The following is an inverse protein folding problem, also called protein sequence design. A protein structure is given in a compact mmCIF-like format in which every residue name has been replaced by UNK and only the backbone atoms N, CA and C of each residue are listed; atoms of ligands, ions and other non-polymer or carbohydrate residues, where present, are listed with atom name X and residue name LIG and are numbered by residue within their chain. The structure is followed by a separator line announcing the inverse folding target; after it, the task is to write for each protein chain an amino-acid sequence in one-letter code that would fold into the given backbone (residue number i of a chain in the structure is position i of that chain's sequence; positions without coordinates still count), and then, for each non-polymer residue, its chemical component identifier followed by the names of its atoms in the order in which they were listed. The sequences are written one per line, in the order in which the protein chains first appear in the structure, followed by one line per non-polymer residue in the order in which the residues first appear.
data_IF_515748949434
#
_entry.id   IF_515748949434
#
_cell.length_a   1.000
_cell.length_b   1.000
_cell.length_c   1.000
_cell.angle_alpha   90.00
_cell.angle_beta   90.00
_cell.angle_gamma   90.00
#
_symmetry.space_group_name_H-M   'P 1'
#
loop_
_entity.id
_entity.type
_entity.pdbx_description
1 polymer ?
#
# COMPACT_ATOMS: atom_id res chain seq x y z
N UNK A 1 -19.84 -35.80 -21.69
CA UNK A 1 -18.31 -35.13 -21.61
C UNK A 1 -18.22 -33.74 -21.17
N UNK A 2 -18.69 -32.93 -21.54
CA UNK A 2 -19.07 -31.02 -20.67
C UNK A 2 -19.59 -31.19 -19.77
N UNK A 3 -20.36 -31.70 -18.75
CA UNK A 3 -20.64 -31.42 -17.42
C UNK A 3 -19.55 -31.93 -16.56
N UNK A 4 -18.71 -32.87 -16.42
CA UNK A 4 -17.89 -33.33 -15.81
C UNK A 4 -16.30 -32.18 -16.10
N UNK A 5 -16.18 -31.96 -17.39
CA UNK A 5 -15.31 -30.91 -17.55
C UNK A 5 -15.49 -29.57 -17.06
N UNK A 6 -16.41 -29.08 -16.91
CA UNK A 6 -16.72 -28.12 -16.87
C UNK A 6 -17.11 -27.68 -14.73
N UNK A 7 -17.21 -28.75 -14.18
CA UNK A 7 -17.34 -29.11 -12.77
C UNK A 7 -15.95 -28.88 -12.32
N UNK A 8 -15.23 -29.81 -13.04
CA UNK A 8 -13.70 -30.10 -12.83
C UNK A 8 -12.93 -28.33 -12.84
N UNK A 9 -12.70 -27.66 -13.36
CA UNK A 9 -13.08 -26.30 -13.91
C UNK A 9 -13.36 -25.58 -13.26
N UNK A 10 -14.38 -25.40 -12.66
CA UNK A 10 -14.91 -24.74 -11.76
C UNK A 10 -14.38 -24.70 -10.34
N UNK A 11 -14.49 -26.10 -9.80
CA UNK A 11 -13.62 -26.72 -8.74
C UNK A 11 -11.78 -25.86 -8.41
N UNK A 12 -11.81 -26.51 -9.27
CA UNK A 12 -10.25 -25.87 -9.82
C UNK A 12 -9.81 -24.52 -9.24
N UNK A 13 -10.49 -23.47 -10.29
CA UNK A 13 -10.67 -22.05 -10.00
C UNK A 13 -10.85 -21.60 -8.40
N UNK A 14 -12.01 -22.66 -7.52
CA UNK A 14 -12.36 -21.90 -6.35
C UNK A 14 -10.88 -22.73 -5.73
N UNK A 15 -10.81 -23.95 -5.79
CA UNK A 15 -9.83 -24.13 -4.82
C UNK A 15 -8.71 -24.22 -4.76
N UNK A 16 -7.59 -23.24 -5.97
CA UNK A 16 -6.51 -23.45 -6.34
C UNK A 16 -6.19 -21.85 -5.51
N UNK A 17 -7.33 -21.12 -5.07
CA UNK A 17 -7.10 -19.83 -4.30
C UNK A 17 -6.79 -20.05 -3.00
N UNK A 18 -7.46 -20.81 -2.64
CA UNK A 18 -7.68 -21.24 -1.34
C UNK A 18 -6.88 -22.57 -0.75
N UNK A 19 -6.08 -23.14 -1.67
CA UNK A 19 -5.07 -23.84 -1.21
C UNK A 19 -3.67 -23.18 -1.59
N UNK A 20 -3.43 -22.36 -1.99
CA UNK A 20 -2.38 -21.59 -2.00
C UNK A 20 -2.55 -20.19 -0.93
N UNK A 21 -3.67 -20.08 -0.68
CA UNK A 21 -3.66 -19.09 0.35
C UNK A 21 -3.30 -19.77 1.83
N UNK A 22 -3.82 -21.09 1.95
CA UNK A 22 -4.15 -22.18 3.09
C UNK A 22 -2.12 -22.50 3.40
N UNK A 23 -1.55 -22.92 2.01
CA UNK A 23 -0.72 -23.28 1.95
C UNK A 23 0.88 -22.22 2.17
N UNK A 24 0.28 -20.86 1.69
CA UNK A 24 1.34 -19.79 1.94
C UNK A 24 0.92 -19.52 4.04
N UNK A 25 0.10 -19.17 4.91
CA UNK A 25 -0.12 -19.42 5.52
C UNK A 25 0.29 -20.13 6.78
N UNK A 26 0.36 -21.16 6.11
CA UNK A 26 1.27 -22.35 7.02
C UNK A 26 2.71 -22.05 6.88
N UNK A 27 3.18 -21.94 5.67
CA UNK A 27 4.48 -21.77 5.04
C UNK A 27 5.10 -20.57 5.97
N UNK A 28 4.55 -19.29 6.08
CA UNK A 28 4.73 -18.19 6.77
C UNK A 28 4.35 -18.42 8.35
N UNK A 29 3.95 -19.07 8.55
CA UNK A 29 3.16 -19.72 10.33
C UNK A 29 4.41 -20.36 10.91
N UNK A 30 5.16 -21.16 9.99
CA UNK A 30 6.62 -22.29 9.98
C UNK A 30 8.03 -20.75 10.39
N UNK A 31 7.93 -20.10 9.39
CA UNK A 31 9.01 -19.72 9.05
C UNK A 31 9.44 -18.77 10.37
N UNK A 32 8.05 -18.31 10.70
CA UNK A 32 8.29 -17.66 12.19
C UNK A 32 8.49 -17.97 13.39
N UNK A 33 7.85 -19.38 13.72
CA UNK A 33 7.93 -19.83 14.59
C UNK A 33 9.19 -20.76 14.64
N UNK A 34 9.94 -20.83 13.73
CA UNK A 34 11.60 -21.46 13.02
C UNK A 34 12.29 -20.13 13.79
N UNK A 35 12.36 -18.94 13.70
CA UNK A 35 13.02 -17.49 13.96
C UNK A 35 12.79 -17.88 15.57
N UNK A 36 11.61 -18.01 16.43
CA UNK A 36 11.53 -18.04 17.66
C UNK A 36 11.77 -19.22 18.33
N UNK A 37 12.14 -19.99 17.62
CA UNK A 37 12.04 -21.29 18.21
C UNK A 37 13.48 -21.73 19.24
N UNK A 38 14.47 -21.18 18.69
CA UNK A 38 15.34 -21.12 20.13
C UNK A 38 15.51 -20.44 21.19
N UNK A 39 14.46 -19.27 21.10
CA UNK A 39 14.38 -18.84 21.86
C UNK A 39 13.33 -19.32 22.66
N UNK A 40 12.23 -19.91 22.06
CA UNK A 40 11.07 -20.85 23.18
C UNK A 40 11.58 -22.14 23.71
N UNK A 41 13.02 -22.70 23.29
CA UNK A 41 14.00 -23.78 23.87
C UNK A 41 14.69 -23.44 24.90
N UNK A 42 15.01 -22.38 24.40
CA UNK A 42 15.89 -21.60 25.96
C UNK A 42 15.08 -21.27 27.16
N UNK A 43 14.12 -20.32 27.12
CA UNK A 43 13.17 -19.84 27.99
C UNK A 43 12.36 -21.00 28.64
N UNK A 44 11.90 -22.14 27.64
CA UNK A 44 10.42 -22.90 28.30
C UNK A 44 10.83 -24.41 28.37
N UNK A 45 12.42 -24.66 27.80
CA UNK A 45 13.29 -25.93 27.66
C UNK A 45 12.16 -27.12 26.66
N UNK A 46 11.55 -26.51 26.54
CA UNK A 46 10.38 -27.34 25.18
C UNK A 46 10.06 -26.27 23.84
N UNK A 47 9.77 -26.82 22.71
CA UNK A 47 9.64 -26.42 21.52
C UNK A 47 7.73 -25.84 21.86
N UNK A 48 7.22 -24.93 21.61
CA UNK A 48 5.68 -24.67 22.17
C UNK A 48 5.33 -24.24 20.12
N UNK A 49 4.44 -24.66 19.87
CA UNK A 49 4.39 -24.22 18.35
C UNK A 49 3.01 -23.01 18.82
N UNK A 50 3.32 -22.39 17.95
CA UNK A 50 2.31 -20.71 17.73
C UNK A 50 2.98 -19.72 18.67
N UNK A 51 3.63 -20.28 19.63
CA UNK A 51 4.71 -19.21 20.67
C UNK A 51 5.33 -18.05 19.76
N UNK A 52 5.90 -18.58 18.56
CA UNK A 52 6.63 -17.89 17.74
C UNK A 52 5.84 -16.44 16.67
N UNK A 53 4.66 -16.46 17.08
CA UNK A 53 3.43 -15.95 16.58
C UNK A 53 3.50 -14.66 17.48
N UNK A 54 3.44 -15.25 18.66
CA UNK A 54 3.18 -14.24 20.02
C UNK A 54 4.01 -13.13 20.37
N UNK A 55 5.21 -14.07 19.80
CA UNK A 55 7.10 -13.16 20.33
C UNK A 55 6.66 -12.50 18.85
N UNK A 56 6.65 -12.63 17.68
CA UNK A 56 6.42 -11.44 16.76
C UNK A 56 5.43 -10.47 16.95
N UNK A 57 3.88 -10.74 17.36
CA UNK A 57 3.18 -9.47 17.52
C UNK A 57 3.46 -9.32 18.90
N UNK A 58 4.11 -9.34 19.75
CA UNK A 58 4.67 -8.74 20.87
C UNK A 58 5.81 -7.83 20.81
N UNK A 59 6.95 -8.28 19.76
CA UNK A 59 7.87 -7.60 19.00
C UNK A 59 7.65 -6.43 18.55
N UNK A 60 6.32 -6.79 17.32
CA UNK A 60 5.52 -5.47 16.63
C UNK A 60 5.23 -4.78 17.09
N UNK A 61 4.24 -4.81 18.51
CA UNK A 61 3.36 -4.36 19.15
C UNK A 61 4.81 -2.92 19.88
N UNK A 62 5.94 -3.89 20.46
CA UNK A 62 6.98 -2.97 21.26
C UNK A 62 7.55 -1.65 20.18
N UNK A 63 7.41 -2.46 19.09
CA UNK A 63 8.69 -1.58 18.36
C UNK A 63 7.59 -0.63 17.51
N UNK A 64 6.08 -1.04 17.44
CA UNK A 64 5.39 0.09 17.32
C UNK A 64 4.90 1.59 18.09
N UNK A 65 5.12 0.74 19.82
CA UNK A 65 5.15 1.71 20.60
C UNK A 65 6.23 2.70 21.09
N UNK A 66 7.34 2.13 20.62
CA UNK A 66 8.67 2.89 20.54
C UNK A 66 8.51 3.94 19.10
N UNK A 67 7.93 3.68 18.75
CA UNK A 67 7.78 4.25 16.89
C UNK A 67 6.95 5.40 17.37
N UNK A 68 6.19 5.59 18.12
CA UNK A 68 4.77 6.84 18.35
C UNK A 68 5.90 7.25 19.30
N UNK A 69 6.46 6.98 20.49
CA UNK A 69 7.88 8.05 20.76
C UNK A 69 8.50 8.83 20.61
N UNK A 70 8.49 10.73 20.50
CA UNK A 70 9.62 11.15 20.16
C UNK A 70 10.96 10.50 19.93
N UNK A 71 11.34 10.01 21.08
CA UNK A 71 12.71 9.98 21.58
C UNK A 71 12.85 8.71 21.04
N UNK A 72 12.05 7.78 21.29
CA UNK A 72 12.31 6.36 20.35
C UNK A 72 11.80 6.15 18.81
N UNK A 73 10.90 7.17 17.98
CA UNK A 73 11.53 7.31 16.88
C UNK A 73 12.55 8.19 16.21
N UNK A 74 13.86 8.57 17.16
CA UNK A 74 14.78 9.46 16.66
C UNK A 74 15.90 7.81 16.99
N UNK A 75 15.53 7.53 18.34
CA UNK A 75 16.71 6.20 18.56
C UNK A 75 16.30 5.15 17.29
N UNK A 76 15.69 4.75 16.66
CA UNK A 76 15.21 3.71 15.52
C UNK A 76 15.40 4.06 14.16
N UNK A 77 15.58 5.29 14.21
CA UNK A 77 16.02 6.35 13.00
C UNK A 77 17.11 6.61 12.34
N UNK A 78 18.03 6.80 13.99
CA UNK A 78 19.61 6.06 14.56
C UNK A 78 20.09 5.30 13.73
N UNK A 79 19.03 3.83 14.37
CA UNK A 79 19.65 1.96 14.01
C UNK A 79 19.26 2.11 12.51
N UNK A 80 18.28 2.29 11.81
CA UNK A 80 17.82 2.75 10.73
C UNK A 80 19.21 3.42 9.57
N UNK A 81 19.80 4.65 10.23
CA UNK A 81 21.02 5.22 9.22
C UNK A 81 21.92 4.09 9.14
N UNK A 82 22.09 3.44 10.51
CA UNK A 82 23.43 2.73 10.20
C UNK A 82 23.26 1.47 9.94
N UNK A 83 22.44 0.80 9.66
CA UNK A 83 21.87 -0.16 9.13
C UNK A 83 21.88 -0.41 7.63
N UNK A 84 21.76 1.12 7.28
CA UNK A 84 21.61 1.83 5.70
C UNK A 84 22.78 2.11 4.95
N UNK A 85 24.28 1.89 5.77
CA UNK A 85 25.58 2.16 5.78
C UNK A 85 25.97 0.38 5.42
N UNK A 86 25.43 -0.44 5.45
CA UNK A 86 25.61 -1.75 5.17
C UNK A 86 25.10 -1.44 3.05
N UNK A 87 25.96 -2.16 2.41
CA UNK A 87 25.90 -1.69 0.91
C UNK A 87 24.41 -2.72 0.71
N UNK A 88 24.72 -4.41 1.03
CA UNK A 88 23.45 -5.28 0.84
C UNK A 88 22.30 -5.01 1.24
N UNK A 89 22.32 -4.46 2.40
CA UNK A 89 20.79 -3.92 3.43
C UNK A 89 20.19 -2.86 2.69
N UNK A 90 21.17 -2.09 1.97
CA UNK A 90 20.19 -0.50 1.61
C UNK A 90 19.95 -0.99 0.14
N UNK A 91 20.47 -2.17 -0.51
CA UNK A 91 20.37 -2.71 -2.01
C UNK A 91 18.56 -2.84 -1.72
N UNK A 92 18.04 -4.36 -0.50
CA UNK A 92 16.84 -4.72 -0.14
C UNK A 92 16.29 -3.80 0.38
N UNK A 93 16.37 -3.00 1.36
CA UNK A 93 15.27 -2.49 2.48
C UNK A 93 14.88 -1.00 2.15
N UNK A 94 15.92 -0.60 1.77
CA UNK A 94 15.68 0.98 0.76
C UNK A 94 14.13 0.50 0.07
N UNK A 95 14.18 -0.33 -1.09
CA UNK A 95 12.88 0.06 -2.19
C UNK A 95 11.86 -0.69 -1.17
N UNK A 96 12.07 -1.97 -0.66
CA UNK A 96 10.99 -2.28 0.23
C UNK A 96 10.19 -1.23 1.01
N UNK A 97 10.81 -0.63 1.98
CA UNK A 97 10.25 0.63 3.01
C UNK A 97 9.63 1.58 1.81
N UNK A 98 10.27 1.93 0.98
CA UNK A 98 9.44 2.81 0.03
C UNK A 98 8.31 2.30 -0.65
N UNK A 99 8.12 1.06 -0.87
CA UNK A 99 6.73 0.25 -1.18
C UNK A 99 5.66 0.61 -0.59
N UNK A 100 6.11 0.16 0.43
CA UNK A 100 5.61 -0.05 2.28
C UNK A 100 4.77 1.29 2.15
N UNK A 101 5.83 2.49 2.51
CA UNK A 101 5.52 3.67 2.52
C UNK A 101 4.29 4.54 2.01
N UNK A 102 4.75 3.91 0.33
CA UNK A 102 3.25 4.20 -0.97
C UNK A 102 2.22 3.68 -0.80
N UNK A 103 1.94 3.02 0.36
CA UNK A 103 0.53 2.11 0.51
C UNK A 103 0.11 2.98 1.91
N UNK A 104 1.05 3.46 2.84
CA UNK A 104 0.94 3.82 3.96
C UNK A 104 -0.05 5.43 4.06
N UNK A 105 -1.25 5.46 4.69
CA UNK A 105 -2.46 6.34 4.34
C UNK A 105 -1.69 7.85 5.07
N UNK A 106 -0.95 7.59 6.16
CA UNK A 106 -0.16 8.81 7.02
C UNK A 106 0.73 8.60 6.55
N UNK A 107 1.28 8.74 5.54
CA UNK A 107 2.81 8.67 5.22
C UNK A 107 2.83 9.98 4.25
N UNK A 108 3.72 11.14 4.68
CA UNK A 108 3.93 12.19 3.73
C UNK A 108 4.03 11.86 2.51
N UNK A 109 4.69 10.44 2.11
CA UNK A 109 5.29 9.95 0.75
C UNK A 109 4.41 9.33 0.09
N UNK A 110 3.07 9.17 1.11
CA UNK A 110 1.85 7.79 0.59
C UNK A 110 1.48 8.31 -0.45
N UNK A 111 0.20 7.08 -1.51
CA UNK A 111 -0.50 7.63 -2.31
C UNK A 111 -1.57 8.15 -1.66
N UNK A 112 -2.22 9.65 -1.39
CA UNK A 112 -3.17 9.96 -0.94
C UNK A 112 -4.48 9.68 -1.25
N UNK A 113 -4.86 10.01 -2.65
CA UNK A 113 -6.15 9.84 -2.88
C UNK A 113 -6.30 8.91 -4.58
N UNK A 114 -7.25 8.46 -5.15
CA UNK A 114 -7.46 8.47 -6.42
C UNK A 114 -7.48 9.16 -6.87
N UNK A 115 -7.04 9.84 -8.50
CA UNK A 115 -7.58 11.06 -8.74
C UNK A 115 -8.08 10.58 -10.52
N UNK A 116 -8.84 11.25 -11.24
CA UNK A 116 -9.24 11.04 -12.48
C UNK A 116 -8.62 12.17 -13.49
N UNK A 117 -7.71 12.29 -14.40
CA UNK A 117 -6.84 13.50 -15.20
C UNK A 117 -6.97 13.23 -16.47
N UNK A 118 -7.58 14.56 -17.32
CA UNK A 118 -7.35 14.66 -18.79
C UNK A 118 -5.94 14.38 -19.40
N UNK A 119 -6.07 13.13 -20.02
CA UNK A 119 -3.95 13.20 -20.72
C UNK A 119 -4.07 12.86 -22.16
N UNK A 120 -3.33 14.38 -22.68
CA UNK A 120 -3.80 14.56 -24.10
C UNK A 120 -4.15 14.22 -25.25
N UNK A 121 -3.17 12.34 -25.06
CA UNK A 121 -3.24 10.82 -25.62
C UNK A 121 -3.43 10.14 -25.00
N UNK A 122 -3.73 9.81 -23.90
CA UNK A 122 -4.71 8.58 -23.58
C UNK A 122 -6.06 8.82 -22.92
N UNK A 123 -6.69 10.35 -23.16
CA UNK A 123 -8.08 10.24 -23.04
C UNK A 123 -7.84 10.38 -21.35
N UNK A 124 -9.02 10.43 -20.47
CA UNK A 124 -8.87 9.87 -18.90
C UNK A 124 -8.43 8.90 -18.57
N UNK A 125 -7.42 9.29 -18.12
CA UNK A 125 -6.27 8.66 -17.10
C UNK A 125 -6.75 8.20 -15.51
N UNK A 126 -6.73 7.03 -14.94
CA UNK A 126 -6.85 7.25 -13.43
C UNK A 126 -5.49 6.93 -12.80
N UNK A 127 -5.15 7.86 -11.86
CA UNK A 127 -4.21 7.36 -10.87
C UNK A 127 -3.65 8.12 -9.57
N UNK A 128 -2.95 8.34 -9.37
CA UNK A 128 -3.00 8.54 -7.50
C UNK A 128 -2.24 9.74 -7.32
N UNK A 129 -2.79 10.68 -6.38
CA UNK A 129 -2.27 11.96 -5.58
C UNK A 129 -1.58 11.58 -4.81
N UNK A 130 -0.14 11.90 -5.54
CA UNK A 130 1.05 12.09 -4.49
C UNK A 130 1.73 12.80 -3.94
N UNK A 131 1.52 13.94 -4.70
CA UNK A 131 2.09 15.78 -3.90
C UNK A 131 0.72 16.99 -4.40
N UNK A 132 0.22 17.51 -3.64
CA UNK A 132 -0.29 19.21 -3.44
C UNK A 132 0.82 19.90 -3.52
N UNK A 133 1.12 21.12 -4.29
CA UNK A 133 1.81 21.74 -4.90
C UNK A 133 1.62 23.15 -5.44
N UNK A 134 1.92 24.56 -4.91
CA UNK A 134 1.84 25.52 -5.79
C UNK A 134 3.28 25.80 -6.69
N UNK A 135 2.63 26.70 -7.88
CA UNK A 135 3.67 26.81 -9.02
C UNK A 135 3.31 28.24 -8.98
N UNK A 136 4.42 28.87 -8.95
CA UNK A 136 4.35 30.37 -9.45
C UNK A 136 5.05 30.63 -10.72
N UNK A 137 4.89 30.90 -11.82
CA UNK A 137 5.05 31.30 -12.95
C UNK A 137 5.36 32.76 -13.74
N UNK A 138 5.40 33.37 -12.31
CA UNK A 138 5.30 34.96 -12.69
C UNK A 138 3.93 35.70 -13.33
N UNK A 139 2.68 34.47 -12.82
CA UNK A 139 1.56 35.40 -13.51
C UNK A 139 0.50 35.09 -12.25
N UNK A 140 1.67 34.69 -10.97
CA UNK A 140 0.37 34.30 -9.61
C UNK A 140 0.75 33.02 -9.76
N UNK A 141 0.37 32.58 -7.83
CA UNK A 141 0.02 30.98 -7.62
C UNK A 141 -0.70 30.29 -8.30
N UNK A 142 -0.52 29.22 -8.76
CA UNK A 142 -1.36 28.40 -9.14
C UNK A 142 -1.55 26.79 -8.22
N UNK A 143 -2.34 26.31 -8.09
CA UNK A 143 -2.59 25.57 -6.86
C UNK A 143 -2.41 24.00 -7.98
N UNK A 144 -1.34 23.01 -7.93
CA UNK A 144 -0.99 22.30 -9.18
C UNK A 144 -0.95 20.73 -8.32
N UNK A 145 -1.41 19.62 -9.12
CA UNK A 145 -1.05 18.65 -8.20
C UNK A 145 -0.17 17.79 -8.96
N UNK A 146 1.04 16.84 -8.26
CA UNK A 146 1.49 15.69 -9.22
C UNK A 146 1.09 14.20 -8.93
N UNK A 147 0.39 13.32 -9.63
CA UNK A 147 -0.64 12.36 -10.08
C UNK A 147 0.63 11.06 -10.80
N UNK A 148 0.40 10.11 -9.98
CA UNK A 148 1.56 9.37 -10.86
C UNK A 148 0.42 8.40 -11.30
N UNK A 149 0.21 7.94 -12.37
CA UNK A 149 -0.63 7.23 -13.63
C UNK A 149 0.69 5.47 -14.00
N UNK A 150 0.50 4.70 -13.22
CA UNK A 150 0.71 3.59 -13.31
C UNK A 150 0.41 2.98 -15.18
N UNK A 151 1.71 2.49 -15.32
CA UNK A 151 1.60 1.91 -16.76
C UNK A 151 0.36 -0.10 -16.44
N UNK A 152 1.75 -0.56 -17.08
CA UNK A 152 1.76 -2.05 -16.60
C UNK A 152 1.63 -2.52 -15.12
N UNK A 153 2.79 -2.25 -14.31
CA UNK A 153 2.46 -2.45 -12.67
C UNK A 153 2.77 -1.28 -12.60
N UNK A 154 2.08 -1.72 -10.91
CA UNK A 154 2.03 -0.28 -10.18
C UNK A 154 3.14 0.49 -9.45
N UNK A 155 4.75 0.06 -9.80
CA UNK A 155 5.72 0.69 -9.57
C UNK A 155 6.47 1.15 -10.57
N UNK A 156 5.81 0.89 -12.20
CA UNK A 156 6.32 1.62 -13.24
C UNK A 156 4.99 2.11 -13.79
N UNK A 157 5.54 4.01 -13.89
CA UNK A 157 4.09 4.69 -14.13
C UNK A 157 4.77 5.92 -14.57
N UNK A 158 4.49 6.82 -14.99
CA UNK A 158 4.47 8.38 -15.85
C UNK A 158 3.77 9.14 -14.41
N UNK A 159 4.75 10.08 -14.09
CA UNK A 159 3.94 11.59 -13.06
C UNK A 159 3.66 12.52 -14.45
N UNK A 160 2.37 13.00 -13.96
CA UNK A 160 1.70 13.77 -14.26
C UNK A 160 1.34 15.08 -13.69
N UNK A 161 1.83 16.61 -13.87
CA UNK A 161 1.60 17.69 -13.61
C UNK A 161 0.69 18.12 -14.01
N UNK A 162 -0.57 18.61 -13.19
CA UNK A 162 -1.63 19.04 -13.46
C UNK A 162 -2.39 20.13 -12.94
N UNK A 163 -3.38 21.08 -12.85
CA UNK A 163 -3.78 21.91 -12.26
C UNK A 163 -4.83 21.13 -11.24
N UNK A 164 -5.00 21.66 -9.93
CA UNK A 164 -5.73 20.67 -8.82
C UNK A 164 -7.20 21.05 -9.49
N UNK A 165 -7.73 22.13 -10.27
CA UNK A 165 -9.23 21.86 -10.88
C UNK A 165 -9.42 20.61 -12.05
N UNK A 166 -8.18 20.43 -12.87
CA UNK A 166 -8.25 19.33 -13.49
C UNK A 166 -8.46 17.81 -13.06
N UNK A 167 -8.44 17.94 -11.81
CA UNK A 167 -8.62 16.70 -10.99
C UNK A 167 -10.29 16.42 -10.29
N UNK A 168 -10.54 15.16 -11.07
CA UNK A 168 -11.51 14.88 -10.24
C UNK A 168 -11.34 13.64 -9.64
N UNK A 169 -11.96 13.56 -8.59
CA UNK A 169 -10.96 13.26 -6.87
C UNK A 169 -12.89 12.27 -7.04
N UNK A 170 -12.65 10.68 -7.79
CA UNK A 170 -14.09 9.84 -7.16
C UNK A 170 -13.52 9.21 -5.75
N UNK A 171 -14.52 8.98 -5.26
CA UNK A 171 -15.17 8.50 -3.68
C UNK A 171 -14.21 7.34 -3.73
N UNK A 172 -13.33 6.77 -3.81
CA UNK A 172 -12.38 5.74 -4.21
C UNK A 172 -11.27 5.59 -3.49
N UNK A 173 -10.98 4.62 -2.66
CA UNK A 173 -10.17 4.55 -1.73
C UNK A 173 -8.91 4.63 -2.32
N UNK A 174 -7.51 4.06 -1.56
CA UNK A 174 -6.54 4.06 -2.54
C UNK A 174 -6.31 2.38 -2.71
N UNK A 175 -6.79 1.13 -1.83
CA UNK A 175 -7.11 0.27 -1.77
C UNK A 175 -7.59 -0.39 -3.16
N UNK A 176 -9.26 -0.45 -3.05
CA UNK A 176 -9.40 0.23 -4.25
C UNK A 176 -9.04 0.67 -5.96
N UNK A 177 -8.63 1.00 -5.57
CA UNK A 177 -7.75 2.15 -7.32
C UNK A 177 -6.54 1.11 -7.18
N UNK A 178 -5.92 0.53 -6.45
CA UNK A 178 -4.69 -0.23 -6.59
C UNK A 178 -5.57 -1.71 -7.40
N UNK A 179 -6.88 -2.52 -6.32
CA UNK A 179 -7.21 -3.26 -7.32
C UNK A 179 -8.28 -2.93 -8.60
N UNK A 180 -8.25 -1.97 -8.91
CA UNK A 180 -8.67 -1.36 -10.61
C UNK A 180 -7.20 -1.42 -11.17
N UNK A 181 -6.20 -1.07 -10.47
CA UNK A 181 -5.14 -1.31 -11.72
C UNK A 181 -4.44 -3.09 -12.12
N UNK A 182 -4.53 -3.75 -10.83
CA UNK A 182 -4.26 -5.26 -10.74
C UNK A 182 -5.52 -5.83 -11.37
N UNK A 183 -6.56 -6.05 -11.43
CA UNK A 183 -7.66 -6.30 -12.47
C UNK A 183 -7.92 -5.73 -13.79
N UNK A 184 -6.53 -4.98 -13.99
CA UNK A 184 -6.72 -3.93 -15.23
C UNK A 184 -8.39 -3.25 -15.93
N UNK A 185 -8.77 -2.61 -14.84
CA UNK A 185 -10.16 -2.10 -14.69
C UNK A 185 -10.97 -3.08 -14.69
N UNK A 186 -11.24 -4.19 -14.63
CA UNK A 186 -12.32 -4.74 -14.27
C UNK A 186 -13.33 -4.41 -12.43
N UNK A 187 -12.26 -4.20 -11.79
CA UNK A 187 -12.42 -3.60 -10.37
C UNK A 187 -13.35 -2.43 -10.45
N UNK A 188 -13.67 -1.59 -11.66
CA UNK A 188 -14.03 -0.52 -11.87
C UNK A 188 -15.31 -0.66 -11.21
N UNK A 189 -15.86 0.70 -10.50
CA UNK A 189 -17.62 0.00 -10.30
C UNK A 189 -17.87 0.96 -11.23
N UNK A 190 -19.70 0.83 -11.65
CA UNK A 190 -20.45 0.73 -12.74
C UNK A 190 -20.81 2.52 -12.97
N UNK A 191 -20.78 3.34 -11.70
CA UNK A 191 -20.81 4.75 -11.53
C UNK A 191 -19.80 4.93 -10.41
N UNK A 192 -18.59 6.15 -11.08
CA UNK A 192 -18.24 6.90 -9.81
C UNK A 192 -18.82 8.61 -9.58
N UNK A 193 -18.49 9.02 -8.14
CA UNK A 193 -19.03 9.78 -7.65
C UNK A 193 -17.94 10.45 -7.43
N UNK A 194 -18.37 12.32 -7.07
CA UNK A 194 -17.11 13.03 -6.62
C UNK A 194 -16.95 12.92 -4.97
N UNK A 195 -15.66 12.85 -4.85
CA UNK A 195 -15.61 12.74 -2.99
C UNK A 195 -16.00 13.82 -2.73
N UNK A 196 -16.92 13.75 -1.93
CA UNK A 196 -17.23 15.38 -1.39
C UNK A 196 -16.72 15.62 -0.28
N UNK A 197 -15.88 16.90 -0.62
CA UNK A 197 -15.05 17.75 0.17
C UNK A 197 -15.56 18.05 1.82
N UNK A 198 -15.35 17.74 2.96
CA UNK A 198 -15.93 17.86 4.11
C UNK A 198 -16.23 19.84 4.24
N UNK A 199 -15.21 20.50 3.18
CA UNK A 199 -15.31 22.13 3.00
C UNK A 199 -16.94 22.31 2.68
N UNK A 200 -17.49 21.53 1.99
CA UNK A 200 -18.44 21.61 1.57
C UNK A 200 -20.16 21.43 2.23
N UNK A 201 -19.82 20.92 3.56
CA UNK A 201 -20.57 20.70 4.52
C UNK A 201 -20.39 21.33 5.40
N UNK A 202 -19.82 21.96 5.75
CA UNK A 202 -19.84 23.38 6.71
C UNK A 202 -20.66 24.19 5.60
N UNK A 203 -20.25 24.49 4.81
CA UNK A 203 -21.19 25.69 4.29
C UNK A 203 -22.62 25.28 3.91
N UNK A 204 -23.03 24.51 3.81
CA UNK A 204 -24.53 23.74 3.83
C UNK A 204 -25.28 23.85 5.34
N UNK A 205 -24.64 24.65 6.48
CA UNK A 205 -25.44 24.50 7.57
C UNK A 205 -25.10 26.02 8.42
N UNK A 206 -24.89 27.13 7.33
CA UNK A 206 -24.85 28.60 7.95
C UNK A 206 -25.95 28.83 7.13
#
# INVERSE_FOLDING_TARGET
MSWLRRSFLTGLVVTVPLLITVVTLVWMFRLIDGVARPLSVYLLGREVPGLGVLITAAFILVVGAVATNVIGRRILQRGERWLLNVPLFKTVYAPVKQLVAAFSPDSASGFKKVVIIDDARRGMVLGFLTREFTLDRGAGAQAMIAVYVPTNHLYLGDIVVCERSQGFFPDLSVEEGVRIFLTGGMALPASLKQQTTEASRRGARG
#
